data_IF_228702895492
#
_entry.id   IF_228702895492
#
_cell.length_a   1.000
_cell.length_b   1.000
_cell.length_c   1.000
_cell.angle_alpha   90.00
_cell.angle_beta   90.00
_cell.angle_gamma   90.00
#
_symmetry.space_group_name_H-M   'P 1'
#
loop_
_entity.id
_entity.type
_entity.pdbx_description
1 polymer ?
#
# COMPACT_ATOMS: atom_id res chain seq x y z
N UNK A 1 13.39 -16.79 -7.77
CA UNK A 1 13.28 -15.83 -6.85
C UNK A 1 11.99 -14.64 -7.77
N UNK A 2 10.91 -14.34 -7.01
CA UNK A 2 9.70 -14.06 -7.08
C UNK A 2 10.11 -12.77 -7.39
N UNK A 3 9.58 -11.87 -8.48
CA UNK A 3 9.83 -10.93 -9.06
C UNK A 3 9.08 -9.74 -8.12
N UNK A 4 9.64 -8.71 -7.26
CA UNK A 4 9.05 -7.44 -6.67
C UNK A 4 8.37 -6.65 -8.08
N UNK A 5 6.84 -6.89 -8.16
CA UNK A 5 6.41 -5.92 -8.84
C UNK A 5 6.16 -4.26 -8.44
N UNK A 6 6.41 -3.63 -9.33
CA UNK A 6 5.78 -2.26 -9.03
C UNK A 6 4.61 -2.38 -10.20
N UNK A 7 3.24 -1.76 -9.57
CA UNK A 7 1.82 -1.72 -10.23
C UNK A 7 1.66 -0.78 -10.05
N UNK A 8 0.29 -0.47 -11.11
CA UNK A 8 -0.71 0.89 -11.07
C UNK A 8 -2.05 0.17 -9.52
N UNK A 9 -2.25 0.71 -8.65
CA UNK A 9 -3.74 -0.12 -8.06
C UNK A 9 -4.68 0.56 -8.63
N UNK A 10 -4.62 1.97 -8.57
CA UNK A 10 -6.10 2.88 -8.51
C UNK A 10 -5.50 4.06 -9.16
N UNK A 11 -6.46 5.24 -9.47
CA UNK A 11 -6.08 6.27 -10.50
C UNK A 11 -4.59 7.15 -9.75
N UNK A 12 -4.94 7.07 -8.64
CA UNK A 12 -3.63 7.53 -8.19
C UNK A 12 -2.65 6.86 -6.95
N UNK A 13 -2.60 5.62 -7.16
CA UNK A 13 -1.77 4.49 -6.10
C UNK A 13 -0.78 4.10 -7.21
N UNK A 14 -0.18 3.45 -6.71
CA UNK A 14 1.41 2.51 -6.93
C UNK A 14 1.09 1.86 -6.20
N UNK A 15 1.31 0.66 -5.95
CA UNK A 15 1.62 -0.61 -5.01
C UNK A 15 2.71 -1.66 -5.64
N UNK A 16 3.76 -1.98 -4.33
CA UNK A 16 4.96 -2.84 -4.81
C UNK A 16 4.23 -4.01 -4.09
N UNK A 17 4.81 -5.33 -5.14
CA UNK A 17 5.02 -5.91 -4.27
C UNK A 17 5.50 -7.21 -4.50
N UNK A 18 5.75 -8.15 -3.21
CA UNK A 18 7.01 -9.42 -2.90
C UNK A 18 6.55 -10.55 -2.24
N UNK A 19 7.20 -11.26 -2.40
CA UNK A 19 6.99 -12.34 -1.22
C UNK A 19 7.65 -13.09 -0.54
N UNK A 20 7.37 -13.20 0.53
CA UNK A 20 8.52 -13.50 1.63
C UNK A 20 8.40 -15.17 2.41
N UNK A 21 9.65 -15.76 2.07
CA UNK A 21 9.84 -16.89 2.80
C UNK A 21 9.65 -16.98 4.47
N UNK A 22 9.59 -18.49 5.05
CA UNK A 22 9.71 -18.61 6.37
C UNK A 22 11.34 -18.16 6.74
N UNK A 23 11.54 -17.60 8.08
CA UNK A 23 12.63 -16.64 8.53
C UNK A 23 13.66 -16.09 7.28
N UNK A 24 12.71 -14.95 6.12
CA UNK A 24 13.10 -14.26 5.45
C UNK A 24 13.40 -12.71 5.57
N UNK A 25 14.24 -12.35 5.07
CA UNK A 25 14.59 -10.98 5.60
C UNK A 25 14.59 -10.11 3.60
N UNK A 26 14.06 -9.30 3.47
CA UNK A 26 13.78 -8.54 2.79
C UNK A 26 14.16 -6.88 2.68
N UNK A 27 14.77 -6.28 2.41
CA UNK A 27 15.07 -4.78 2.26
C UNK A 27 14.53 -4.46 0.96
N UNK A 28 14.05 -3.69 0.82
CA UNK A 28 12.69 -2.72 0.09
C UNK A 28 13.61 -1.41 0.26
N UNK A 29 14.33 -0.64 -1.25
CA UNK A 29 14.57 0.60 -1.03
C UNK A 29 13.72 1.46 -2.05
N UNK A 30 12.77 2.09 -1.96
CA UNK A 30 12.17 3.48 -3.10
C UNK A 30 13.18 4.57 -3.10
N UNK A 31 13.75 5.05 -4.10
CA UNK A 31 13.99 6.23 -4.53
C UNK A 31 13.09 7.49 -5.64
N UNK A 32 12.40 7.97 -5.22
CA UNK A 32 11.35 8.47 -5.46
C UNK A 32 12.42 10.41 -6.06
N UNK A 33 12.56 10.81 -7.59
CA UNK A 33 12.91 11.48 -7.61
C UNK A 33 11.73 12.57 -8.64
N UNK A 34 11.18 13.62 -7.27
CA UNK A 34 10.46 14.43 -7.50
C UNK A 34 11.02 15.76 -8.35
N UNK A 35 10.29 16.53 -9.91
CA UNK A 35 10.78 17.67 -10.02
C UNK A 35 10.59 18.40 -9.15
N UNK A 36 11.49 19.40 -9.05
CA UNK A 36 11.33 20.85 -8.05
C UNK A 36 9.98 21.81 -8.60
N UNK A 37 9.99 21.40 -9.77
CA UNK A 37 8.34 22.58 -10.36
C UNK A 37 7.26 22.04 -9.05
N UNK A 38 7.23 20.93 -8.88
CA UNK A 38 5.91 20.19 -8.57
C UNK A 38 5.88 20.71 -6.75
N UNK A 39 6.84 21.31 -6.21
CA UNK A 39 6.76 21.91 -4.92
C UNK A 39 7.24 21.41 -3.77
N UNK A 40 6.94 20.52 -3.77
CA UNK A 40 7.09 19.14 -3.21
C UNK A 40 8.14 19.10 -2.28
N UNK A 41 8.06 19.26 -0.60
CA UNK A 41 9.67 19.06 -0.28
C UNK A 41 9.41 19.10 1.27
N UNK A 42 10.31 18.57 2.35
CA UNK A 42 10.01 18.98 3.81
C UNK A 42 9.29 20.06 4.43
N UNK A 43 9.00 21.32 3.78
CA UNK A 43 8.25 22.17 4.64
C UNK A 43 6.59 22.25 4.29
N UNK A 44 6.41 21.67 2.23
CA UNK A 44 5.23 21.65 1.97
C UNK A 44 4.68 20.08 2.46
N UNK A 45 5.08 18.83 2.34
CA UNK A 45 4.56 17.63 2.70
C UNK A 45 5.42 17.06 3.55
N UNK A 46 5.27 16.81 5.11
CA UNK A 46 5.92 16.20 6.14
C UNK A 46 5.84 14.99 6.19
N UNK A 47 6.72 14.12 6.46
CA UNK A 47 6.98 12.84 5.96
C UNK A 47 5.81 12.27 7.20
N UNK A 48 5.86 12.37 7.99
CA UNK A 48 4.69 11.80 9.03
C UNK A 48 3.34 11.83 8.61
N UNK A 49 3.03 13.08 8.30
CA UNK A 49 1.63 12.70 7.67
C UNK A 49 1.36 12.27 6.96
N UNK A 50 2.08 11.99 5.35
CA UNK A 50 2.12 11.36 4.19
C UNK A 50 2.53 9.88 4.60
N UNK A 51 3.54 9.27 5.75
CA UNK A 51 3.32 7.89 5.92
C UNK A 51 1.71 7.45 6.49
N UNK A 52 1.16 8.11 7.48
CA UNK A 52 -0.45 7.92 7.88
C UNK A 52 -1.11 8.01 7.41
N UNK A 53 -1.38 8.67 6.35
CA UNK A 53 -2.31 8.92 5.51
C UNK A 53 -2.23 8.16 3.70
N UNK A 54 -0.95 8.12 3.53
CA UNK A 54 -0.97 7.95 2.36
C UNK A 54 -0.38 6.24 1.90
N UNK A 55 0.82 6.15 2.76
CA UNK A 55 0.86 4.77 2.55
C UNK A 55 0.45 3.50 3.41
N UNK A 56 0.16 2.40 2.68
CA UNK A 56 -0.50 1.73 3.57
C UNK A 56 0.22 0.11 3.66
N UNK A 57 0.69 -0.43 3.95
CA UNK A 57 1.14 -1.62 3.73
C UNK A 57 0.33 -2.87 4.42
N UNK A 58 0.09 -4.31 3.82
CA UNK A 58 -0.71 -5.33 4.06
C UNK A 58 0.41 -6.50 3.33
N UNK A 59 -0.03 -7.30 5.21
CA UNK A 59 0.72 -8.99 4.61
C UNK A 59 -0.60 -9.67 4.73
N UNK A 60 0.04 -10.98 4.30
CA UNK A 60 -0.95 -11.80 3.70
C UNK A 60 -0.75 -13.21 3.43
N UNK A 61 -1.15 -14.34 3.85
CA UNK A 61 -0.43 -15.58 3.37
C UNK A 61 -0.74 -15.51 1.48
N UNK A 62 -0.02 -16.41 1.62
CA UNK A 62 0.20 -16.60 -0.31
C UNK A 62 0.54 -17.71 -0.85
N UNK A 63 -0.09 -18.65 -1.41
CA UNK A 63 0.78 -19.87 -2.32
C UNK A 63 0.36 -19.73 -4.03
N UNK A 64 1.55 -20.22 -4.73
CA UNK A 64 1.26 -19.73 -6.09
C UNK A 64 0.32 -20.92 -6.56
N UNK A 65 -0.16 -21.88 -6.30
CA UNK A 65 -1.02 -22.94 -6.74
C UNK A 65 -2.64 -22.52 -5.80
N UNK A 66 -3.45 -22.43 -6.42
CA UNK A 66 -4.73 -22.88 -5.79
C UNK A 66 -4.60 -24.54 -5.73
N UNK A 67 -4.21 -24.74 -3.86
CA UNK A 67 -3.86 -25.89 -3.64
C UNK A 67 -5.80 -26.40 -3.01
N UNK A 68 -6.25 -26.68 -4.80
CA UNK A 68 -7.65 -27.40 -4.45
C UNK A 68 -7.46 -28.77 -4.24
N UNK A 69 -6.28 -29.49 -4.33
CA UNK A 69 -5.96 -30.90 -4.41
C UNK A 69 -5.73 -31.15 -2.51
N UNK A 70 -5.16 -30.51 -2.05
CA UNK A 70 -4.63 -30.43 -0.44
C UNK A 70 -5.84 -30.17 0.40
N UNK A 71 -6.80 -28.83 -0.41
CA UNK A 71 -8.00 -28.76 0.14
C UNK A 71 -9.13 -30.01 0.50
N UNK A 72 -8.99 -30.77 -0.91
CA UNK A 72 -9.93 -32.41 -1.36
C UNK A 72 -9.24 -33.08 -0.40
N UNK A 73 -7.79 -33.45 0.45
CA UNK A 73 -7.35 -34.47 1.34
C UNK A 73 -8.19 -34.58 2.28
N UNK A 74 -7.90 -32.73 3.13
CA UNK A 74 -8.03 -32.33 4.53
C UNK A 74 -10.03 -31.69 4.90
N UNK A 75 -10.05 -31.73 3.45
CA UNK A 75 -12.20 -31.66 3.78
C UNK A 75 -12.49 -32.70 3.90
N UNK A 76 -11.39 -34.27 3.28
CA UNK A 76 -12.71 -35.34 3.83
C UNK A 76 -11.97 -36.11 4.85
N UNK A 77 -11.00 -35.93 5.85
CA UNK A 77 -10.55 -36.24 6.64
C UNK A 77 -11.37 -35.34 7.49
N UNK A 78 -12.01 -36.32 8.66
CA UNK A 78 -13.06 -36.17 9.71
C UNK A 78 -12.64 -36.48 11.01
N UNK A 79 -11.48 -35.91 11.60
CA UNK A 79 -11.06 -35.87 12.57
C UNK A 79 -11.10 -34.82 13.59
N UNK A 80 -11.36 -34.41 15.31
CA UNK A 80 -11.44 -33.45 15.88
C UNK A 80 -10.77 -32.09 16.09
N UNK A 81 -9.56 -32.27 15.44
CA UNK A 81 -8.54 -30.92 15.14
C UNK A 81 -8.87 -29.99 13.92
N UNK A 82 -9.68 -30.37 12.85
CA UNK A 82 -9.50 -29.88 11.46
C UNK A 82 -10.92 -29.17 11.32
N UNK A 83 -11.66 -28.15 12.59
CA UNK A 83 -12.48 -27.25 11.35
C UNK A 83 -12.07 -26.47 11.75
N UNK A 84 -10.53 -26.01 12.56
CA UNK A 84 -10.10 -24.86 12.09
C UNK A 84 -9.29 -24.53 10.82
N UNK A 85 -9.09 -25.85 10.04
CA UNK A 85 -8.17 -25.91 8.78
C UNK A 85 -8.84 -25.77 7.49
N UNK A 86 -10.13 -26.65 7.65
CA UNK A 86 -11.55 -26.29 6.97
C UNK A 86 -11.73 -24.56 6.88
N UNK A 87 -12.12 -23.89 7.66
CA UNK A 87 -12.43 -22.29 7.56
C UNK A 87 -11.36 -21.29 7.41
N UNK A 88 -9.94 -21.88 7.63
CA UNK A 88 -8.67 -21.43 7.06
C UNK A 88 -8.25 -21.38 5.96
N UNK A 89 -8.87 -22.93 5.18
CA UNK A 89 -8.66 -23.31 3.78
C UNK A 89 -9.68 -22.58 2.95
N UNK A 90 -11.03 -22.63 3.49
CA UNK A 90 -12.19 -21.63 3.00
C UNK A 90 -11.71 -20.73 2.46
N UNK A 91 -11.16 -20.07 3.36
CA UNK A 91 -11.17 -18.19 3.96
C UNK A 91 -9.78 -18.13 2.48
N UNK A 92 -8.61 -18.81 2.35
CA UNK A 92 -7.83 -18.61 1.43
C UNK A 92 -8.61 -18.63 -0.02
N UNK A 93 -8.97 -19.98 0.14
CA UNK A 93 -9.45 -19.88 -1.30
C UNK A 93 -10.60 -18.29 -1.52
N UNK A 94 -11.65 -18.34 -1.20
CA UNK A 94 -12.43 -17.45 -1.18
C UNK A 94 -11.54 -15.79 -1.14
N UNK A 95 -10.57 -15.99 -0.61
CA UNK A 95 -9.92 -14.48 -0.09
C UNK A 95 -8.94 -14.16 -1.79
N UNK A 96 -8.41 -15.70 -2.47
CA UNK A 96 -7.41 -15.95 -3.54
C UNK A 96 -8.29 -15.10 -4.20
N UNK A 97 -9.86 -16.32 -4.86
CA UNK A 97 -10.67 -15.87 -5.98
C UNK A 97 -10.72 -14.30 -5.69
N UNK A 98 -11.18 -13.66 -4.88
CA UNK A 98 -11.71 -12.27 -4.15
C UNK A 98 -10.56 -11.49 -5.37
N UNK A 99 -9.35 -11.73 -4.70
CA UNK A 99 -7.87 -10.79 -5.54
C UNK A 99 -7.89 -11.45 -6.60
N UNK A 100 -8.11 -12.19 -7.30
CA UNK A 100 -7.87 -12.25 -8.78
C UNK A 100 -9.23 -12.43 -9.54
N UNK A 101 -10.08 -11.88 -9.07
CA UNK A 101 -11.45 -10.84 -9.91
C UNK A 101 -10.74 -9.92 -9.57
N UNK A 102 -10.54 -8.95 -8.49
CA UNK A 102 -10.35 -7.91 -8.67
C UNK A 102 -9.59 -7.28 -9.76
N UNK A 103 -8.23 -8.09 -9.41
CA UNK A 103 -6.78 -7.87 -10.57
C UNK A 103 -7.55 -8.06 -11.74
N UNK A 104 -8.00 -8.98 -12.68
CA UNK A 104 -8.65 -9.33 -13.87
C UNK A 104 -9.79 -8.79 -14.60
N UNK A 105 -10.46 -7.80 -13.48
CA UNK A 105 -11.79 -6.99 -14.00
C UNK A 105 -11.27 -5.54 -13.70
N UNK A 106 -9.98 -5.11 -12.99
CA UNK A 106 -9.36 -3.99 -13.40
C UNK A 106 -8.34 -4.07 -14.50
N UNK A 107 -7.63 -5.21 -14.87
CA UNK A 107 -7.18 -5.19 -16.27
C UNK A 107 -7.92 -5.11 -17.20
N UNK A 108 -9.35 -6.00 -17.35
CA UNK A 108 -10.33 -5.97 -18.64
C UNK A 108 -10.70 -4.37 -18.43
N UNK A 109 -11.39 -3.88 -17.40
CA UNK A 109 -11.57 -2.74 -17.97
C UNK A 109 -10.47 -1.67 -18.01
N UNK A 110 -9.07 -1.96 -18.65
CA UNK A 110 -7.92 -0.51 -19.27
C UNK A 110 -8.08 -0.87 -20.50
N UNK A 111 -9.25 -2.34 -21.14
CA UNK A 111 -8.79 -2.26 -22.58
C UNK A 111 -10.35 -1.61 -23.09
N UNK A 112 -9.87 -0.70 -23.94
CA UNK A 112 -10.60 0.52 -24.53
C UNK A 112 -11.48 -0.29 -25.95
N UNK A 113 -10.92 -1.60 -26.65
CA UNK A 113 -11.57 -1.72 -27.80
C UNK A 113 -12.52 -3.11 -27.65
N UNK A 114 -13.74 -3.05 -28.06
CA UNK A 114 -14.91 -3.62 -27.70
C UNK A 114 -14.42 -5.22 -28.49
N UNK A 115 -13.37 -5.44 -29.31
CA UNK A 115 -13.35 -6.67 -29.98
C UNK A 115 -12.05 -7.58 -29.08
N UNK A 116 -11.35 -6.70 -28.12
CA UNK A 116 -10.33 -7.35 -26.81
C UNK A 116 -11.25 -7.47 -25.44
N UNK A 117 -11.95 -6.79 -25.06
CA UNK A 117 -12.76 -6.32 -24.13
C UNK A 117 -13.74 -7.69 -23.73
N UNK A 118 -14.36 -8.05 -24.99
CA UNK A 118 -15.46 -8.51 -24.44
C UNK A 118 -15.46 -10.32 -24.35
N UNK A 119 -14.35 -10.33 -25.22
CA UNK A 119 -13.89 -12.00 -25.22
C UNK A 119 -12.93 -12.30 -24.20
N UNK A 120 -12.64 -11.19 -23.71
CA UNK A 120 -11.51 -11.56 -22.01
C UNK A 120 -12.49 -11.41 -21.09
N UNK A 121 -13.59 -10.70 -21.30
CA UNK A 121 -14.71 -10.74 -20.21
C UNK A 121 -14.97 -12.01 -19.79
N UNK A 122 -15.51 -12.70 -21.17
CA UNK A 122 -16.27 -14.17 -21.42
C UNK A 122 -15.15 -15.00 -20.73
N UNK A 123 -13.89 -15.48 -21.19
CA UNK A 123 -13.05 -16.12 -20.65
C UNK A 123 -13.08 -15.71 -18.83
N UNK A 124 -12.86 -15.03 -18.39
CA UNK A 124 -13.40 -14.45 -16.99
C UNK A 124 -14.20 -14.82 -16.54
N UNK A 125 -15.52 -14.83 -16.95
CA UNK A 125 -16.85 -15.32 -16.41
C UNK A 125 -16.74 -17.17 -16.35
N UNK A 126 -15.94 -17.68 -17.66
CA UNK A 126 -16.14 -18.75 -17.83
C UNK A 126 -15.25 -19.54 -15.59
N UNK A 127 -14.01 -19.06 -16.08
CA UNK A 127 -13.46 -19.23 -14.93
C UNK A 127 -13.65 -19.00 -13.24
N UNK A 128 -14.50 -18.23 -13.35
CA UNK A 128 -14.82 -17.79 -11.94
C UNK A 128 -16.17 -18.45 -11.78
N UNK A 129 -16.92 -18.78 -12.75
CA UNK A 129 -18.04 -19.59 -13.14
C UNK A 129 -17.38 -21.06 -12.35
N UNK A 130 -16.35 -21.71 -13.04
CA UNK A 130 -15.94 -22.74 -12.94
C UNK A 130 -15.09 -22.87 -11.47
N UNK A 131 -14.69 -21.94 -10.76
CA UNK A 131 -14.27 -21.83 -9.77
C UNK A 131 -15.18 -22.12 -8.42
N UNK A 132 -16.69 -21.00 -8.67
CA UNK A 132 -17.77 -21.27 -8.17
C UNK A 132 -17.73 -22.87 -7.70
N UNK A 133 -18.64 -23.12 -8.59
CA UNK A 133 -18.84 -24.49 -9.47
C UNK A 133 -17.93 -25.25 -8.28
N UNK A 134 -16.28 -25.41 -8.32
CA UNK A 134 -15.68 -26.00 -7.82
C UNK A 134 -16.23 -26.14 -5.94
N UNK A 135 -16.17 -24.52 -5.30
CA UNK A 135 -16.45 -23.73 -3.79
C UNK A 135 -17.44 -24.78 -3.44
N UNK A 136 -19.19 -24.49 -4.59
CA UNK A 136 -20.14 -25.05 -4.43
C UNK A 136 -20.30 -26.86 -4.12
N UNK A 137 -19.39 -27.54 -5.01
CA UNK A 137 -19.54 -28.52 -4.32
C UNK A 137 -18.69 -29.71 -3.79
N UNK A 138 -17.94 -28.75 -2.66
CA UNK A 138 -17.54 -29.17 -1.32
C UNK A 138 -17.96 -28.31 -0.25
N UNK A 139 -19.99 -28.16 -0.30
CA UNK A 139 -20.58 -27.84 0.71
C UNK A 139 -20.46 -28.72 2.03
N UNK A 140 -20.27 -28.57 2.97
CA UNK A 140 -19.92 -29.45 4.19
C UNK A 140 -21.11 -29.79 4.73
N UNK A 141 -21.34 -31.75 5.02
CA UNK A 141 -22.01 -31.79 5.27
C UNK A 141 -22.67 -31.58 6.81
N UNK A 142 -21.47 -30.98 7.64
CA UNK A 142 -21.40 -31.28 9.04
C UNK A 142 -22.75 -30.02 9.69
N UNK A 143 -23.40 -30.06 9.89
CA UNK A 143 -24.19 -28.33 10.64
C UNK A 143 -23.70 -27.53 11.53
N UNK A 144 -22.44 -27.64 12.05
CA UNK A 144 -21.46 -26.55 12.46
C UNK A 144 -20.69 -25.94 11.01
N UNK A 145 -20.08 -26.15 10.39
CA UNK A 145 -19.36 -26.12 9.23
C UNK A 145 -20.42 -25.25 8.30
N UNK A 146 -21.65 -25.54 8.18
CA UNK A 146 -22.50 -24.86 6.84
C UNK A 146 -22.75 -23.52 7.11
N UNK A 147 -22.66 -23.08 8.79
CA UNK A 147 -22.69 -21.17 8.44
C UNK A 147 -21.41 -20.48 8.25
N UNK A 148 -19.95 -21.31 8.09
CA UNK A 148 -18.66 -20.57 7.60
C UNK A 148 -19.32 -20.91 5.72
N UNK A 149 -19.29 -22.09 5.60
CA UNK A 149 -19.79 -21.89 4.29
C UNK A 149 -21.08 -20.96 3.58
N UNK A 150 -21.92 -21.30 3.79
CA UNK A 150 -22.69 -20.28 3.67
C UNK A 150 -22.31 -18.34 3.72
N UNK A 151 -21.80 -18.07 4.59
CA UNK A 151 -21.01 -17.06 4.63
C UNK A 151 -19.99 -16.67 2.96
N UNK A 152 -19.16 -17.43 3.23
CA UNK A 152 -17.96 -17.43 2.03
C UNK A 152 -19.21 -17.22 0.87
N UNK A 153 -19.58 -18.12 0.55
CA UNK A 153 -20.58 -18.31 -0.53
C UNK A 153 -21.45 -17.21 -0.90
N UNK A 154 -22.02 -16.87 0.08
CA UNK A 154 -22.68 -15.57 -0.34
C UNK A 154 -22.57 -14.02 -0.26
N UNK A 155 -20.80 -13.85 0.48
CA UNK A 155 -20.55 -13.04 -0.43
C UNK A 155 -19.61 -13.12 -1.83
N UNK A 156 -19.14 -14.40 -1.97
CA UNK A 156 -18.24 -14.80 -3.17
C UNK A 156 -19.71 -14.29 -4.56
N UNK A 157 -20.27 -15.18 -4.05
CA UNK A 157 -21.65 -14.68 -5.04
C UNK A 157 -21.98 -13.21 -5.05
N UNK A 158 -21.99 -12.72 -4.29
CA UNK A 158 -22.69 -11.10 -4.50
C UNK A 158 -20.97 -10.44 -4.70
N UNK A 159 -19.94 -10.46 -4.78
CA UNK A 159 -19.03 -9.84 -4.85
C UNK A 159 -18.50 -10.38 -6.80
N UNK A 160 -18.64 -11.45 -7.27
CA UNK A 160 -18.77 -11.98 -8.58
C UNK A 160 -19.68 -10.79 -9.31
N UNK A 161 -21.17 -11.07 -8.71
CA UNK A 161 -22.10 -10.21 -9.62
C UNK A 161 -21.70 -8.92 -9.40
N UNK A 162 -21.40 -7.60 -8.65
CA UNK A 162 -21.25 -6.77 -8.57
C UNK A 162 -20.20 -6.01 -9.51
N UNK A 163 -18.72 -7.50 -9.37
CA UNK A 163 -17.67 -7.30 -9.67
C UNK A 163 -18.03 -7.15 -11.41
N UNK A 164 -18.89 -7.95 -12.39
CA UNK A 164 -19.54 -8.02 -13.41
C UNK A 164 -20.06 -7.00 -13.58
N UNK A 165 -21.41 -6.55 -13.17
CA UNK A 165 -21.88 -5.11 -13.53
C UNK A 165 -21.24 -3.77 -13.10
N UNK A 166 -20.06 -4.10 -12.69
CA UNK A 166 -19.14 -2.80 -12.72
C UNK A 166 -17.97 -2.91 -14.18
N UNK A 167 -17.82 -4.47 -14.47
CA UNK A 167 -17.14 -4.80 -15.74
C UNK A 167 -17.87 -3.85 -17.02
N UNK A 168 -19.44 -4.55 -16.85
CA UNK A 168 -20.04 -3.99 -17.68
C UNK A 168 -20.32 -2.57 -17.81
N UNK A 169 -20.93 -1.74 -17.07
CA UNK A 169 -21.29 -0.21 -16.54
C UNK A 169 -19.85 0.31 -17.07
N UNK A 170 -18.61 -0.21 -17.20
CA UNK A 170 -17.55 0.87 -17.78
C UNK A 170 -17.04 -0.02 -18.77
N UNK A 171 -17.80 -0.84 -19.76
CA UNK A 171 -17.18 -1.38 -20.56
C UNK A 171 -17.36 -0.67 -22.11
N UNK A 172 -16.85 -1.08 -23.34
CA UNK A 172 -17.58 -0.15 -24.44
C UNK A 172 -18.54 -0.44 -24.83
N UNK A 173 -19.26 0.80 -25.67
CA UNK A 173 -20.42 0.36 -25.89
C UNK A 173 -20.33 0.07 -27.56
N UNK A 174 -20.60 -1.00 -27.72
CA UNK A 174 -20.84 -1.52 -29.09
C UNK A 174 -22.02 -2.29 -29.49
N UNK A 175 -22.51 -2.20 -30.19
CA UNK A 175 -23.75 -2.95 -30.67
C UNK A 175 -23.63 -4.78 -31.14
N UNK A 176 -22.28 -4.97 -31.77
CA UNK A 176 -21.60 -6.18 -32.21
C UNK A 176 -21.69 -6.85 -31.06
N UNK A 177 -21.39 -6.66 -30.10
CA UNK A 177 -21.41 -8.03 -28.74
C UNK A 177 -22.32 -8.25 -27.65
N UNK A 178 -23.49 -8.15 -28.94
CA UNK A 178 -24.77 -7.94 -27.92
C UNK A 178 -25.22 -9.18 -27.20
N UNK A 179 -24.86 -10.67 -28.02
CA UNK A 179 -24.76 -11.68 -27.62
C UNK A 179 -23.51 -12.29 -26.25
N UNK A 180 -22.50 -11.87 -26.09
CA UNK A 180 -21.54 -11.89 -25.28
C UNK A 180 -22.07 -10.81 -24.05
N UNK A 181 -22.50 -9.44 -24.06
CA UNK A 181 -22.84 -8.64 -23.01
C UNK A 181 -24.20 -9.37 -22.55
N UNK A 182 -25.03 -10.24 -22.82
CA UNK A 182 -26.05 -10.81 -22.98
C UNK A 182 -25.92 -12.46 -21.86
N UNK A 183 -24.76 -13.13 -21.96
CA UNK A 183 -24.09 -13.96 -21.10
C UNK A 183 -23.95 -13.32 -20.05
N UNK A 184 -23.01 -12.23 -19.90
CA UNK A 184 -21.90 -11.92 -18.88
C UNK A 184 -23.85 -11.53 -17.85
N UNK A 185 -25.00 -10.74 -18.49
CA UNK A 185 -25.80 -10.73 -17.83
C UNK A 185 -26.93 -11.73 -17.05
N UNK A 186 -26.57 -12.91 -17.75
CA UNK A 186 -27.01 -13.90 -17.46
C UNK A 186 -26.61 -14.81 -16.13
N UNK A 187 -25.36 -14.64 -16.30
CA UNK A 187 -24.41 -15.00 -15.15
C UNK A 187 -24.65 -13.99 -13.83
N UNK A 188 -24.64 -12.65 -14.18
CA UNK A 188 -25.21 -11.86 -13.15
C UNK A 188 -26.73 -12.45 -12.39
N UNK A 189 -27.85 -12.40 -13.06
CA UNK A 189 -29.16 -13.29 -13.05
C UNK A 189 -29.11 -14.47 -12.34
N UNK A 190 -28.24 -15.54 -12.88
CA UNK A 190 -28.02 -16.43 -12.32
C UNK A 190 -27.44 -16.56 -10.55
N UNK A 191 -26.57 -16.00 -10.25
CA UNK A 191 -26.20 -15.79 -9.49
C UNK A 191 -26.64 -15.15 -8.37
N UNK A 192 -27.61 -13.64 -8.49
CA UNK A 192 -28.91 -13.11 -7.95
C UNK A 192 -29.79 -14.39 -7.62
N UNK A 193 -30.44 -15.10 -8.12
CA UNK A 193 -31.35 -16.28 -8.16
C UNK A 193 -30.94 -17.32 -7.51
N UNK A 194 -29.61 -17.85 -7.44
CA UNK A 194 -29.10 -18.51 -6.43
C UNK A 194 -29.04 -17.82 -5.18
N UNK A 195 -28.48 -16.77 -4.46
CA UNK A 195 -28.83 -16.57 -3.12
C UNK A 195 -30.21 -16.36 -2.81
N UNK A 196 -31.00 -16.15 -3.60
CA UNK A 196 -32.42 -16.17 -3.44
C UNK A 196 -33.00 -17.60 -3.29
N UNK A 197 -32.53 -17.97 -3.93
CA UNK A 197 -32.59 -20.08 -3.25
C UNK A 197 -33.00 -20.29 -2.36
N UNK A 198 -31.51 -19.98 -1.86
CA UNK A 198 -30.57 -20.32 -0.69
C UNK A 198 -31.00 -19.39 0.88
N UNK A 199 -31.90 -18.19 0.43
CA UNK A 199 -32.35 -17.49 1.91
C UNK A 199 -31.38 -16.99 1.97
N UNK A 200 -30.51 -15.70 1.31
CA UNK A 200 -29.17 -16.03 2.38
C UNK A 200 -29.14 -14.31 2.76
N UNK A 201 -30.01 -13.57 2.20
CA UNK A 201 -30.62 -12.34 2.81
C UNK A 201 -31.60 -12.27 3.16
N UNK A 202 -32.09 -11.56 3.92
CA UNK A 202 -33.06 -11.53 4.86
C UNK A 202 -33.61 -9.84 3.44
N UNK A 203 -35.19 -10.40 3.29
CA UNK A 203 -35.99 -8.91 2.58
C UNK A 203 -35.64 -7.63 2.94
N UNK A 204 -35.30 -7.21 4.51
CA UNK A 204 -35.44 -5.76 5.11
C UNK A 204 -33.54 -5.39 4.56
N UNK A 205 -32.74 -6.60 4.33
CA UNK A 205 -31.16 -6.66 3.86
C UNK A 205 -31.08 -5.92 2.74
N UNK A 206 -32.24 -6.75 1.75
CA UNK A 206 -31.98 -6.58 0.10
C UNK A 206 -32.38 -4.70 0.02
N UNK A 207 -33.47 -4.77 1.02
CA UNK A 207 -34.45 -2.86 0.82
C UNK A 207 -33.35 -2.06 1.01
N UNK A 208 -32.13 -1.80 1.46
CA UNK A 208 -31.54 -0.93 2.48
C UNK A 208 -30.24 -1.33 1.49
N UNK A 209 -29.84 -0.36 0.57
CA UNK A 209 -28.46 -0.53 0.09
C UNK A 209 -27.47 -0.23 1.02
N UNK A 210 -27.64 0.28 2.52
CA UNK A 210 -26.28 0.60 3.41
C UNK A 210 -26.28 -0.98 4.33
N UNK A 211 -27.24 -1.23 4.11
CA UNK A 211 -27.36 -2.82 5.07
C UNK A 211 -26.62 -4.02 4.43
N UNK A 212 -26.70 -3.80 2.87
CA UNK A 212 -26.53 -5.11 2.42
C UNK A 212 -25.08 -5.25 2.23
N UNK A 213 -24.39 -3.54 1.94
CA UNK A 213 -23.17 -3.23 1.67
C UNK A 213 -22.14 -3.53 3.26
N UNK A 214 -22.83 -3.27 4.22
CA UNK A 214 -22.50 -3.34 6.03
C UNK A 214 -22.38 -5.11 5.97
N UNK A 215 -23.11 -5.78 5.48
CA UNK A 215 -23.43 -7.08 5.90
C UNK A 215 -22.11 -7.77 5.10
N UNK A 216 -22.11 -7.05 3.72
CA UNK A 216 -21.05 -8.04 3.00
C UNK A 216 -19.40 -7.62 3.50
N UNK A 217 -19.16 -6.29 3.63
CA UNK A 217 -18.14 -5.83 4.39
C UNK A 217 -17.75 -6.84 5.70
N UNK A 218 -18.75 -7.13 6.68
CA UNK A 218 -18.56 -8.17 7.55
C UNK A 218 -18.46 -9.32 7.00
N UNK A 219 -19.24 -10.07 5.63
CA UNK A 219 -18.50 -11.12 5.62
C UNK A 219 -17.13 -11.03 4.46
N UNK A 220 -16.86 -10.25 4.02
CA UNK A 220 -15.54 -9.90 3.85
C UNK A 220 -14.58 -10.44 5.02
N UNK A 221 -14.40 -9.64 6.02
CA UNK A 221 -13.61 -9.28 7.13
C UNK A 221 -13.61 -10.55 7.79
N UNK A 222 -14.88 -11.60 7.90
CA UNK A 222 -14.94 -12.97 8.10
C UNK A 222 -14.18 -14.26 7.23
N UNK A 223 -14.00 -13.24 6.54
CA UNK A 223 -13.56 -14.74 4.96
C UNK A 223 -11.28 -14.19 5.06
N UNK A 224 -11.48 -13.07 5.20
CA UNK A 224 -10.02 -12.40 5.51
C UNK A 224 -9.42 -13.01 6.93
N UNK A 225 -10.15 -12.95 7.77
CA UNK A 225 -9.39 -13.61 9.05
C UNK A 225 -8.85 -15.13 9.11
N UNK A 226 -7.44 -14.84 9.45
CA UNK A 226 -6.85 -16.06 9.40
C UNK A 226 -5.52 -16.18 8.17
N UNK A 227 -6.28 -15.41 7.03
CA UNK A 227 -5.66 -15.33 5.76
C UNK A 227 -4.73 -13.78 5.55
N UNK A 228 -5.54 -12.83 6.50
CA UNK A 228 -4.39 -11.74 6.56
C UNK A 228 -3.84 -10.85 7.37
N UNK A 229 -2.74 -10.84 7.79
CA UNK A 229 -2.12 -10.53 9.21
C UNK A 229 -2.55 -9.08 9.88
N UNK A 230 -2.87 -9.01 10.89
CA UNK A 230 -3.23 -7.66 11.51
C UNK A 230 -1.93 -6.75 12.09
N UNK A 231 -1.95 -5.99 11.30
CA UNK A 231 -0.86 -5.00 11.42
C UNK A 231 -0.92 -3.93 12.39
N UNK A 232 -0.05 -3.74 13.32
CA UNK A 232 -0.04 -2.64 14.45
C UNK A 232 1.36 -1.87 14.17
N UNK A 233 1.12 -0.53 13.94
CA UNK A 233 1.96 -0.01 14.19
C UNK A 233 2.59 0.97 15.03
N UNK A 234 3.79 0.42 15.15
CA UNK A 234 4.49 1.34 16.42
C UNK A 234 5.65 2.83 15.74
N UNK A 235 5.33 4.10 16.45
CA UNK A 235 6.17 4.37 16.26
C UNK A 235 7.47 4.44 17.42
N UNK A 236 8.43 5.04 16.62
CA UNK A 236 10.25 4.49 17.49
C UNK A 236 10.46 6.12 17.78
N UNK A 237 9.90 6.98 17.67
CA UNK A 237 10.23 8.53 17.44
C UNK A 237 10.12 9.07 18.73
N UNK A 238 8.95 8.35 19.41
CA UNK A 238 8.31 9.33 19.82
C UNK A 238 8.97 9.42 21.39
N UNK A 239 9.67 7.97 21.93
CA UNK A 239 10.58 7.97 23.09
C UNK A 239 11.81 8.42 22.89
N UNK A 240 12.60 8.45 21.49
CA UNK A 240 13.53 9.09 21.43
C UNK A 240 13.54 10.41 21.49
N UNK A 241 12.39 10.92 21.06
CA UNK A 241 12.17 12.61 21.07
C UNK A 241 12.20 12.95 22.85
N UNK A 242 11.56 12.51 23.41
CA UNK A 242 11.28 12.73 24.93
C UNK A 242 13.10 12.71 25.33
N UNK A 243 13.71 11.63 25.38
CA UNK A 243 14.81 11.51 25.38
C UNK A 243 15.92 12.56 25.29
N UNK A 244 15.74 12.78 24.02
CA UNK A 244 16.76 13.77 23.56
C UNK A 244 16.39 15.16 24.51
N UNK A 245 14.66 15.85 24.19
CA UNK A 245 14.09 16.83 25.06
C UNK A 245 14.68 16.85 26.46
N UNK A 246 14.80 15.92 27.02
CA UNK A 246 15.46 15.57 28.19
C UNK A 246 16.63 15.61 28.65
N UNK A 247 17.25 15.10 27.54
CA UNK A 247 19.19 15.68 27.82
C UNK A 247 19.29 16.38 27.54
N UNK A 248 18.64 17.36 26.52
CA UNK A 248 19.11 19.01 26.33
C UNK A 248 18.53 19.91 27.26
N UNK A 249 17.39 19.53 27.67
CA UNK A 249 17.06 20.20 28.95
C UNK A 249 17.85 20.00 30.37
N UNK A 250 18.14 19.21 30.50
CA UNK A 250 19.29 18.83 31.75
C UNK A 250 20.37 19.42 31.93
N UNK A 251 21.03 19.43 30.30
CA UNK A 251 22.22 20.56 29.94
C UNK A 251 22.37 21.78 30.07
N UNK A 252 21.16 22.01 29.55
CA UNK A 252 20.59 23.91 30.13
C UNK A 252 20.26 24.30 30.92
N UNK A 253 19.76 23.41 31.88
CA UNK A 253 19.83 23.47 33.22
C UNK A 253 20.68 23.55 34.11
N UNK A 254 21.70 22.39 33.48
CA UNK A 254 23.44 22.62 34.51
C UNK A 254 24.35 23.99 33.69
N UNK A 255 23.81 24.13 32.54
CA UNK A 255 24.85 25.06 32.30
C UNK A 255 23.94 26.59 32.90
N UNK A 256 23.12 26.42 32.95
CA UNK A 256 22.50 28.15 33.53
C UNK A 256 22.42 27.84 34.68
N UNK A 257 22.69 26.75 35.47
CA UNK A 257 22.74 26.81 36.79
C UNK A 257 24.01 27.33 37.11
N UNK A 258 25.03 26.82 36.50
CA UNK A 258 26.31 27.65 36.61
C UNK A 258 26.53 28.93 36.03
N UNK A 259 25.72 29.90 35.28
CA UNK A 259 25.31 30.82 35.01
C UNK A 259 24.74 32.10 36.20
N UNK A 260 24.23 30.69 36.45
CA UNK A 260 23.64 31.91 38.14
C UNK A 260 24.29 31.49 39.53
N UNK A 261 25.16 30.10 39.32
CA UNK A 261 25.83 30.11 40.59
C UNK A 261 27.04 31.51 40.76
N UNK A 262 27.84 31.34 39.54
CA UNK A 262 28.52 33.32 39.18
C UNK A 262 28.32 34.39 39.13
N UNK A 263 26.39 34.35 38.67
CA UNK A 263 25.97 35.80 38.91
C UNK A 263 25.73 36.00 40.44
N UNK A 264 26.00 35.31 41.25
CA UNK A 264 25.53 35.03 42.65
C UNK A 264 26.79 35.52 43.42
N UNK A 265 28.04 34.27 42.78
CA UNK A 265 29.03 34.68 43.64
C UNK A 265 29.78 36.60 43.21
N UNK A 266 29.30 36.76 42.31
CA UNK A 266 29.98 38.54 41.86
C UNK A 266 28.76 39.49 42.35
N UNK A 267 27.69 39.16 42.77
CA UNK A 267 26.40 40.26 43.19
C UNK A 267 26.46 39.51 45.01
N UNK A 268 26.84 40.37 46.02
CA UNK A 268 27.06 39.75 47.01
C UNK A 268 25.03 40.05 48.16
N UNK A 269 24.85 40.98 47.18
CA UNK A 269 23.49 41.92 47.24
C UNK A 269 22.65 42.05 46.48
N UNK A 270 21.51 41.09 46.74
CA UNK A 270 20.02 41.23 45.79
C UNK A 270 19.74 42.50 45.45
N UNK A 271 19.90 42.62 44.17
CA UNK A 271 19.75 44.30 43.51
C UNK A 271 19.07 44.19 42.49
N UNK A 272 18.24 45.22 41.99
CA UNK A 272 17.56 44.67 40.84
C UNK A 272 18.03 44.42 39.32
N UNK A 273 19.58 44.99 39.63
CA UNK A 273 20.22 44.45 38.35
C UNK A 273 20.60 42.76 38.60
N UNK A 274 20.23 42.55 39.51
CA UNK A 274 20.52 40.75 39.60
C UNK A 274 19.29 40.42 39.06
N UNK A 275 17.76 40.55 39.51
CA UNK A 275 16.67 39.80 39.14
C UNK A 275 16.85 40.32 37.81
N UNK A 276 17.18 41.33 36.96
CA UNK A 276 17.06 41.20 36.02
C UNK A 276 17.93 40.98 34.60
N UNK A 277 19.15 40.49 35.25
CA UNK A 277 20.06 39.54 34.82
C UNK A 277 19.28 38.06 34.85
N UNK A 278 18.95 37.42 36.07
CA UNK A 278 18.82 35.98 36.64
C UNK A 278 17.47 36.08 34.87
N UNK A 279 16.46 37.10 34.81
CA UNK A 279 15.28 37.03 34.00
C UNK A 279 15.91 37.11 32.46
N UNK A 280 17.07 38.04 32.53
CA UNK A 280 17.11 37.54 30.87
C UNK A 280 18.16 35.93 30.71
N UNK A 281 19.10 35.44 31.86
CA UNK A 281 19.21 34.05 31.44
C UNK A 281 18.52 33.49 31.34
N UNK A 282 17.54 33.59 31.81
CA UNK A 282 16.11 32.53 31.80
C UNK A 282 15.28 32.79 30.61
N UNK A 283 15.00 33.78 30.06
CA UNK A 283 14.89 34.37 28.98
C UNK A 283 15.50 33.62 27.60
N UNK A 284 16.72 33.60 27.89
CA UNK A 284 17.25 32.90 26.40
C UNK A 284 17.72 31.53 26.74
N UNK A 285 17.54 30.97 28.26
CA UNK A 285 17.24 29.87 28.19
C UNK A 285 15.92 29.11 27.19
N UNK A 286 15.06 29.45 27.35
CA UNK A 286 14.11 29.21 26.93
C UNK A 286 13.80 28.94 25.20
N UNK A 287 14.40 29.87 24.72
CA UNK A 287 15.56 30.09 22.82
C UNK A 287 16.28 29.09 22.39
N UNK A 288 17.05 29.06 23.42
CA UNK A 288 17.78 28.28 22.99
C UNK A 288 17.94 26.71 23.41
N UNK A 289 17.10 26.21 24.10
CA UNK A 289 16.34 24.80 24.39
C UNK A 289 15.56 24.62 22.78
N UNK A 290 14.82 25.56 22.77
CA UNK A 290 14.00 25.02 21.28
C UNK A 290 14.66 24.57 19.97
N UNK A 291 16.01 25.63 19.94
CA UNK A 291 16.36 25.75 18.70
C UNK A 291 17.93 24.86 19.12
N UNK A 292 18.29 24.23 19.94
CA UNK A 292 19.24 23.31 20.37
C UNK A 292 18.59 21.54 19.68
N UNK A 293 17.27 21.95 20.38
CA UNK A 293 16.18 20.28 20.61
C UNK A 293 16.10 19.99 19.09
N UNK A 294 16.04 21.48 18.24
CA UNK A 294 15.49 20.81 16.48
C UNK A 294 16.66 20.93 15.97
N UNK A 295 17.59 21.42 16.26
CA UNK A 295 19.19 20.81 15.55
C UNK A 295 19.55 19.55 15.79
N UNK A 296 19.88 19.38 17.41
CA UNK A 296 19.65 17.68 17.56
C UNK A 296 19.14 16.81 17.01
N UNK A 297 17.73 17.11 16.80
CA UNK A 297 17.25 16.00 16.39
C UNK A 297 16.49 15.74 15.44
N UNK A 298 16.80 17.01 14.20
CA UNK A 298 17.15 17.06 12.62
C UNK A 298 18.61 15.92 12.23
N UNK A 299 19.14 15.85 13.16
CA UNK A 299 20.76 15.25 12.98
C UNK A 299 20.41 13.99 13.25
N UNK A 300 19.97 13.84 14.62
CA UNK A 300 19.61 12.62 14.75
C UNK A 300 18.36 11.49 13.77
N UNK A 301 17.83 12.08 13.42
CA UNK A 301 16.53 11.66 12.92
C UNK A 301 17.37 11.09 11.48
N UNK A 302 18.11 11.53 11.35
CA UNK A 302 18.60 11.32 9.21
C UNK A 302 19.19 9.75 9.41
N UNK A 303 19.05 8.82 8.54
CA UNK A 303 18.52 7.36 8.95
C UNK A 303 18.40 6.46 10.29
N UNK A 304 17.70 7.24 10.89
CA UNK A 304 17.11 6.25 11.69
C UNK A 304 15.68 5.77 11.78
N UNK A 305 15.28 4.61 12.31
CA UNK A 305 13.42 4.20 11.47
C UNK A 305 12.42 4.63 12.64
N UNK A 306 11.46 5.11 11.73
CA UNK A 306 10.88 6.39 12.40
C UNK A 306 9.97 5.34 12.69
N UNK A 307 8.78 4.60 12.05
CA UNK A 307 8.03 3.51 12.15
C UNK A 307 8.53 2.12 12.11
N UNK A 308 8.27 0.89 13.35
CA UNK A 308 7.50 -0.08 12.86
C UNK A 308 6.60 -1.10 13.34
N UNK A 309 6.37 -1.70 11.85
CA UNK A 309 4.84 -2.59 11.72
C UNK A 309 5.01 -3.67 12.95
N UNK A 310 4.40 -4.42 13.16
CA UNK A 310 4.05 -5.57 13.53
C UNK A 310 2.81 -6.71 13.32
N UNK A 311 3.56 -7.43 12.60
CA UNK A 311 2.70 -8.50 11.53
C UNK A 311 2.06 -9.71 12.32
N UNK A 312 0.97 -9.80 13.12
CA UNK A 312 0.51 -10.78 14.13
C UNK A 312 -0.68 -11.74 13.32
N UNK A 313 -0.50 -13.25 13.50
CA UNK A 313 -1.43 -13.92 13.08
C UNK A 313 -3.00 -13.78 14.37
N UNK A 314 -4.13 -13.63 12.85
CA UNK A 314 -5.63 -13.23 13.80
C UNK A 314 -6.17 -14.28 14.96
N UNK A 315 -5.96 -15.71 14.26
CA UNK A 315 -6.39 -17.05 15.03
C UNK A 315 -5.26 -17.10 15.84
N UNK A 316 -3.69 -17.05 16.03
CA UNK A 316 -2.86 -17.52 17.39
C UNK A 316 -2.33 -15.93 18.21
N UNK A 317 -2.45 -15.11 17.28
CA UNK A 317 -2.23 -14.38 18.24
C UNK A 317 -0.16 -14.17 17.93
N UNK A 318 0.33 -14.79 17.25
CA UNK A 318 1.84 -15.17 16.95
C UNK A 318 1.81 -13.62 16.67
N UNK A 319 2.66 -13.32 16.93
CA UNK A 319 4.05 -12.55 16.05
C UNK A 319 4.70 -12.89 14.65
N UNK A 320 4.57 -12.62 13.44
CA UNK A 320 4.40 -13.68 12.22
C UNK A 320 5.82 -12.77 11.69
N UNK A 321 5.47 -11.21 11.48
CA UNK A 321 6.92 -10.75 11.14
C UNK A 321 6.78 -9.15 11.63
N UNK A 322 7.56 -8.40 11.34
CA UNK A 322 8.34 -7.03 11.38
C UNK A 322 8.47 -6.48 10.37
N UNK A 323 8.03 -5.51 10.05
CA UNK A 323 8.66 -4.58 9.37
C UNK A 323 9.21 -3.26 9.63
N UNK A 324 10.33 -2.55 9.14
CA UNK A 324 10.89 -1.35 9.87
C UNK A 324 11.20 -0.66 8.75
N UNK A 325 10.14 0.59 9.24
CA UNK A 325 10.16 1.59 8.06
C UNK A 325 10.97 2.72 8.23
N UNK A 326 11.82 3.51 7.18
CA UNK A 326 12.39 4.81 7.39
C UNK A 326 11.52 5.46 5.88
N UNK A 327 11.02 6.52 6.32
CA UNK A 327 10.92 7.92 5.11
C UNK A 327 11.35 9.12 5.35
N UNK A 328 12.43 9.94 4.56
CA UNK A 328 13.41 10.69 4.58
C UNK A 328 13.46 11.41 3.28
N UNK A 329 13.44 12.86 3.20
CA UNK A 329 14.46 13.65 2.34
C UNK A 329 15.47 13.30 2.33
N UNK A 330 16.32 12.87 1.45
CA UNK A 330 17.78 12.71 1.21
C UNK A 330 18.41 13.97 0.06
N UNK A 331 19.44 14.28 0.43
CA UNK A 331 20.11 14.83 -0.68
C UNK A 331 20.93 13.91 -1.56
N UNK A 332 21.32 14.50 -3.03
CA UNK A 332 22.34 13.77 -3.93
C UNK A 332 23.35 13.14 -3.38
N UNK A 333 23.65 13.14 -2.70
CA UNK A 333 25.08 13.48 -1.89
C UNK A 333 24.94 12.01 -1.19
N UNK A 334 23.67 11.69 0.12
CA UNK A 334 23.44 10.24 0.22
C UNK A 334 22.66 9.33 -0.44
N UNK A 335 22.96 9.62 -1.66
CA UNK A 335 22.08 8.52 -2.75
C UNK A 335 22.93 8.09 -3.07
N UNK A 336 22.61 6.20 -2.94
CA UNK A 336 24.10 5.23 -3.86
C UNK A 336 24.23 5.60 -4.72
N UNK A 337 25.86 5.37 -5.46
CA UNK A 337 26.28 5.80 -6.77
C UNK A 337 25.44 4.86 -7.66
N UNK A 338 25.07 3.64 -7.57
CA UNK A 338 24.45 2.57 -8.44
C UNK A 338 23.02 3.23 -8.56
N UNK A 339 22.37 4.25 -7.57
CA UNK A 339 21.22 3.91 -7.79
C UNK A 339 21.38 5.61 -8.81
N UNK A 340 22.72 6.32 -8.32
CA UNK A 340 22.49 7.59 -9.20
C UNK A 340 22.84 7.54 -10.40
N UNK A 341 23.87 6.19 -11.11
CA UNK A 341 23.91 6.12 -12.47
C UNK A 341 22.58 6.22 -13.10
N UNK A 342 21.68 4.86 -12.58
CA UNK A 342 20.65 5.07 -12.69
C UNK A 342 19.34 6.25 -12.99
N UNK A 343 19.96 7.28 -12.39
CA UNK A 343 18.85 8.49 -12.84
C UNK A 343 19.96 9.42 -13.55
N UNK A 344 21.13 9.07 -13.64
CA UNK A 344 21.77 9.84 -14.68
C UNK A 344 21.64 9.28 -15.96
N UNK A 345 21.33 8.64 -16.19
CA UNK A 345 20.86 7.66 -17.77
C UNK A 345 19.49 8.32 -18.15
N UNK A 346 19.42 9.73 -18.09
CA UNK A 346 18.54 10.62 -18.48
C UNK A 346 18.96 11.23 -19.78
N UNK A 347 17.68 11.17 -20.77
CA UNK A 347 18.17 11.89 -22.20
C UNK A 347 18.43 13.56 -21.52
N UNK A 348 19.56 14.20 -22.30
CA UNK A 348 19.35 15.31 -21.49
C UNK A 348 18.68 16.57 -21.64
N UNK A 349 17.68 16.27 -22.54
CA UNK A 349 16.36 17.58 -22.23
C UNK A 349 15.47 17.19 -20.67
N UNK A 350 15.56 16.01 -20.09
CA UNK A 350 14.88 15.45 -19.13
C UNK A 350 15.85 15.89 -17.82
N UNK A 351 16.85 16.21 -17.91
CA UNK A 351 17.82 16.59 -16.58
C UNK A 351 17.35 17.78 -16.11
N UNK A 352 16.21 17.50 -14.89
CA UNK A 352 15.45 18.78 -14.10
C UNK A 352 16.35 18.34 -12.78
N UNK A 353 16.35 19.50 -12.13
CA UNK A 353 16.71 19.38 -10.69
C UNK A 353 15.46 19.23 -10.05
N UNK A 354 15.60 17.81 -8.92
CA UNK A 354 14.55 17.41 -8.13
C UNK A 354 15.25 17.03 -6.84
N UNK A 355 13.94 16.90 -6.11
CA UNK A 355 13.58 16.83 -4.76
C UNK A 355 13.50 15.35 -4.31
N UNK A 356 14.94 14.47 -3.86
CA UNK A 356 14.58 13.42 -3.50
C UNK A 356 13.87 12.53 -2.01
N UNK A 357 12.51 11.65 -2.28
CA UNK A 357 12.34 11.00 -1.05
C UNK A 357 12.76 9.91 -1.02
N UNK A 358 13.49 9.25 -0.23
CA UNK A 358 13.74 7.94 0.20
C UNK A 358 12.53 6.65 1.02
N UNK A 359 12.20 6.09 0.93
CA UNK A 359 11.35 4.78 1.88
C UNK A 359 12.25 3.51 1.54
N UNK A 360 12.29 3.47 2.71
CA UNK A 360 13.06 2.16 3.06
C UNK A 360 11.89 0.98 3.69
N UNK A 361 11.52 -0.06 3.76
CA UNK A 361 10.99 -1.11 4.14
C UNK A 361 12.28 -2.11 4.52
N UNK A 362 12.24 -2.46 5.73
CA UNK A 362 13.12 -3.81 6.20
C UNK A 362 12.45 -4.62 6.47
N UNK A 363 11.81 -5.60 5.96
CA UNK A 363 10.88 -7.03 6.64
C UNK A 363 11.94 -8.02 6.96
N UNK A 364 11.33 -8.64 8.14
CA UNK A 364 12.19 -9.41 8.11
C UNK A 364 10.52 -10.57 9.08
N UNK A 365 10.82 -12.11 8.53
CA UNK A 365 9.81 -13.33 9.09
C UNK A 365 10.97 -13.62 10.10
N UNK A 366 9.83 -13.91 11.24
CA UNK A 366 10.16 -14.68 12.46
C UNK A 366 10.12 -15.83 12.67
N UNK A 367 8.94 -16.42 12.15
CA UNK A 367 8.21 -17.49 11.76
C UNK A 367 9.18 -18.51 11.05
N UNK A 368 9.10 -19.52 12.10
CA UNK A 368 10.35 -20.77 11.68
C UNK A 368 9.11 -21.48 10.31
N UNK A 369 8.05 -21.98 10.59
CA UNK A 369 7.01 -22.71 9.48
C UNK A 369 5.82 -21.47 9.69
N UNK A 370 4.84 -21.69 8.71
CA UNK A 370 3.65 -20.98 8.32
C UNK A 370 2.87 -22.21 8.26
N UNK A 371 1.51 -21.82 8.75
CA UNK A 371 0.25 -22.64 8.71
C UNK A 371 0.68 -23.76 7.71
N UNK A 372 -0.49 -24.84 7.67
CA UNK A 372 0.32 -25.92 6.80
C UNK A 372 -0.72 -25.78 5.63
N UNK A 373 0.11 -25.23 4.18
CA UNK A 373 -0.72 -25.11 3.24
C UNK A 373 -0.44 -23.78 3.22
N UNK A 374 0.75 -22.83 3.77
CA UNK A 374 1.23 -21.57 3.16
C UNK A 374 2.33 -21.79 3.30
N UNK A 375 3.38 -21.49 1.99
CA UNK A 375 4.67 -21.34 1.59
C UNK A 375 4.99 -19.95 1.67
N UNK A 376 4.33 -19.08 1.72
CA UNK A 376 4.91 -17.89 1.61
C UNK A 376 4.10 -16.71 2.02
N UNK A 377 4.61 -15.68 2.47
CA UNK A 377 3.64 -14.38 2.86
C UNK A 377 4.19 -13.29 1.54
N UNK A 378 2.77 -12.61 0.72
CA UNK A 378 3.14 -11.72 0.22
C UNK A 378 2.64 -10.41 0.87
N UNK A 379 3.58 -9.10 0.74
CA UNK A 379 3.35 -8.34 1.30
C UNK A 379 3.22 -7.40 0.17
N UNK A 380 2.39 -6.22 0.52
CA UNK A 380 1.87 -5.19 -0.36
C UNK A 380 2.16 -3.99 0.09
N UNK A 381 2.59 -2.87 -0.62
CA UNK A 381 2.86 -1.46 0.12
C UNK A 381 2.07 -0.82 -0.76
N UNK A 382 1.42 0.14 -0.40
CA UNK A 382 0.02 1.15 -1.39
C UNK A 382 1.16 2.34 -1.64
N UNK A 383 1.25 3.21 -1.97
CA UNK A 383 1.66 4.34 -2.17
C UNK A 383 0.58 5.33 -3.24
N UNK A 384 0.13 6.18 -1.95
CA UNK A 384 -0.99 7.01 -2.65
C UNK A 384 -0.52 8.62 -3.03
N UNK A 385 -0.68 8.96 -4.46
CA UNK A 385 0.25 9.99 -5.02
C UNK A 385 -0.86 11.22 -4.68
N UNK A 386 -2.39 11.19 -4.16
CA UNK A 386 -3.19 12.05 -4.12
C UNK A 386 -2.72 13.14 -3.18
N UNK A 387 -1.90 13.33 -2.34
CA UNK A 387 -1.05 14.35 -1.12
C UNK A 387 -0.46 15.23 -2.37
N UNK A 388 0.43 14.29 -3.57
CA UNK A 388 1.76 14.99 -4.12
C UNK A 388 0.82 16.08 -5.47
N UNK A 389 -0.29 15.80 -5.81
CA UNK A 389 -1.35 16.36 -6.97
C UNK A 389 -1.89 17.72 -6.57
N UNK A 390 -2.05 17.92 -4.56
CA UNK A 390 -2.26 18.89 -4.72
C UNK A 390 -1.29 20.32 -4.70
N UNK A 391 -0.09 20.02 -4.60
CA UNK A 391 1.11 21.17 -5.26
C UNK A 391 1.04 20.98 -6.76
N UNK A 392 0.81 20.13 -7.50
CA UNK A 392 0.72 20.94 -9.45
C UNK A 392 0.03 21.64 -9.64
N UNK A 393 0.71 21.96 -10.72
CA UNK A 393 -0.03 23.61 -11.49
C UNK A 393 -0.93 23.20 -12.17
N UNK A 394 -1.90 23.49 -12.62
CA UNK A 394 -3.07 23.60 -13.84
C UNK A 394 -2.17 23.42 -14.96
N UNK A 395 -2.53 22.65 -15.92
CA UNK A 395 -2.45 23.29 -17.62
C UNK A 395 -2.73 24.07 -17.96
N UNK A 396 -2.11 24.88 -18.27
CA UNK A 396 -2.50 25.93 -19.03
C UNK A 396 -2.19 26.35 -20.82
N UNK A 397 -3.32 26.68 -21.08
CA UNK A 397 -3.39 27.05 -22.88
C UNK A 397 -4.23 25.72 -23.62
N UNK A 398 -4.28 25.65 -25.05
CA UNK A 398 -5.09 24.86 -25.96
C UNK A 398 -4.46 25.07 -27.24
N UNK A 399 -3.63 23.44 -27.19
CA UNK A 399 -2.94 23.48 -28.84
C UNK A 399 -4.10 22.98 -29.69
N UNK A 400 -4.13 23.92 -31.16
CA UNK A 400 -4.82 23.63 -32.02
C UNK A 400 -4.31 23.04 -33.03
N UNK A 401 -5.02 22.08 -33.55
CA UNK A 401 -3.89 21.78 -34.80
C UNK A 401 -5.31 21.56 -36.17
N UNK A 402 -5.03 21.86 -36.96
CA UNK A 402 -5.57 21.60 -38.36
C UNK A 402 -5.49 20.40 -39.21
N UNK A 403 -6.76 19.90 -38.56
CA UNK A 403 -6.66 18.55 -39.75
C UNK A 403 -7.95 18.58 -41.25
N UNK A 404 -7.33 18.36 -42.36
CA UNK A 404 -7.80 19.05 -43.27
C UNK A 404 -8.57 20.34 -42.70
N UNK A 405 -9.76 20.77 -43.56
CA UNK A 405 -11.09 21.91 -43.18
C UNK A 405 -10.95 22.04 -41.66
N UNK A 406 -10.83 21.02 -40.96
CA UNK A 406 -11.08 21.20 -39.34
C UNK A 406 -10.70 21.58 -38.29
N UNK A 407 -10.78 22.92 -37.31
CA UNK A 407 -9.94 23.53 -36.64
C UNK A 407 -9.96 22.31 -35.41
N UNK A 408 -9.16 21.50 -34.77
CA UNK A 408 -9.61 21.05 -33.80
C UNK A 408 -9.01 21.90 -32.38
N UNK A 409 -9.77 21.58 -31.11
CA UNK A 409 -8.80 22.57 -30.21
C UNK A 409 -8.66 21.27 -29.14
N UNK A 410 -7.26 21.28 -28.59
CA UNK A 410 -7.51 20.11 -27.63
C UNK A 410 -6.75 21.24 -26.32
N UNK A 411 -7.54 21.14 -25.05
CA UNK A 411 -6.86 21.84 -23.86
C UNK A 411 -5.29 20.66 -23.60
N UNK A 412 -4.55 21.40 -23.28
CA UNK A 412 -3.44 21.15 -22.66
C UNK A 412 -3.55 21.02 -21.66
N UNK A 413 -3.06 19.65 -21.10
CA UNK A 413 -2.44 19.40 -20.00
C UNK A 413 -1.20 19.41 -19.34
N UNK A 414 -1.18 19.67 -18.44
CA UNK A 414 0.27 19.67 -17.75
C UNK A 414 0.29 17.99 -17.05
N UNK A 415 1.87 17.70 -17.66
CA UNK A 415 2.30 15.92 -17.02
C UNK A 415 3.09 16.50 -16.18
N UNK A 416 3.54 15.77 -15.47
CA UNK A 416 5.10 15.64 -14.62
C UNK A 416 5.49 14.24 -14.69
N UNK A 417 6.60 13.63 -14.67
CA UNK A 417 7.60 12.83 -15.02
C UNK A 417 8.10 12.79 -13.42
N UNK A 418 8.05 11.57 -12.57
CA UNK A 418 8.42 11.12 -11.85
C UNK A 418 9.73 9.76 -11.50
N UNK A 419 10.55 10.15 -11.36
CA UNK A 419 11.38 8.48 -11.50
C UNK A 419 11.34 8.01 -10.46
N UNK A 420 11.30 6.33 -10.34
CA UNK A 420 11.59 6.06 -9.21
C UNK A 420 12.88 4.65 -9.41
N UNK A 421 12.90 5.22 -8.46
CA UNK A 421 13.93 3.65 -8.56
C UNK A 421 14.10 2.46 -7.37
N UNK A 422 13.57 1.43 -8.01
CA UNK A 422 13.41 -0.17 -6.88
C UNK A 422 14.33 -0.65 -6.74
N UNK A 423 15.10 -0.61 -5.42
CA UNK A 423 16.17 -1.30 -5.50
C UNK A 423 15.91 -2.83 -4.26
N UNK A 424 15.96 -3.86 -4.30
CA UNK A 424 15.44 -4.70 -3.36
C UNK A 424 17.18 -5.64 -3.00
N UNK A 425 16.94 -5.84 -1.81
CA UNK A 425 18.35 -6.54 -0.98
C UNK A 425 17.95 -7.97 -0.71
N UNK A 426 18.15 -8.98 -0.79
CA UNK A 426 17.85 -10.03 -0.39
C UNK A 426 19.05 -10.60 1.08
N UNK A 427 18.67 -11.56 1.72
CA UNK A 427 19.82 -12.09 2.85
C UNK A 427 20.80 -12.31 2.41
N UNK A 428 21.04 -12.27 1.55
CA UNK A 428 22.66 -12.55 0.82
C UNK A 428 23.36 -11.37 -0.33
N UNK A 429 22.63 -10.36 0.58
CA UNK A 429 23.13 -8.98 0.01
C UNK A 429 22.79 -8.75 -1.33
N UNK A 430 22.13 -9.62 -2.17
CA UNK A 430 21.72 -9.78 -3.55
C UNK A 430 21.08 -8.50 -3.92
N UNK A 431 21.43 -7.42 -4.75
CA UNK A 431 20.76 -6.09 -5.35
C UNK A 431 20.22 -6.48 -6.28
N UNK A 432 19.07 -6.33 -6.64
CA UNK A 432 17.83 -6.37 -7.95
C UNK A 432 17.77 -4.70 -7.82
N UNK A 433 17.73 -3.88 -8.88
CA UNK A 433 17.33 -2.44 -9.28
C UNK A 433 16.68 -2.77 -10.44
N UNK A 434 15.17 -2.07 -10.35
CA UNK A 434 14.71 -1.43 -11.49
C UNK A 434 14.00 0.18 -11.92
N UNK A 435 14.09 0.73 -12.50
CA UNK A 435 13.72 2.06 -12.93
C UNK A 435 12.61 1.94 -13.41
N UNK A 436 11.43 2.88 -12.65
CA UNK A 436 10.63 3.11 -13.15
C UNK A 436 10.03 4.65 -13.38
N UNK A 437 9.14 5.01 -14.48
CA UNK A 437 9.20 6.39 -15.11
C UNK A 437 7.54 6.37 -14.82
N UNK A 438 7.60 7.46 -13.88
CA UNK A 438 5.98 7.63 -13.27
C UNK A 438 4.91 8.51 -14.00
N UNK A 439 4.65 8.78 -14.90
CA UNK A 439 3.60 10.31 -15.50
C UNK A 439 2.48 10.61 -15.24
N UNK A 440 2.51 11.18 -14.53
CA UNK A 440 0.93 11.50 -14.10
C UNK A 440 0.55 12.99 -14.29
N UNK A 441 -0.76 13.17 -14.37
CA UNK A 441 -1.54 14.64 -14.08
C UNK A 441 -2.13 14.86 -12.82
N UNK A 442 -2.62 15.72 -12.89
CA UNK A 442 -3.81 16.33 -11.53
C UNK A 442 -4.92 15.34 -11.46
N UNK A 443 -5.30 14.25 -12.20
CA UNK A 443 -6.54 13.55 -11.84
C UNK A 443 -6.06 11.92 -11.71
N UNK A 444 -4.85 11.62 -12.52
CA UNK A 444 -4.63 10.35 -12.74
C UNK A 444 -3.11 10.14 -13.17
N UNK A 445 -2.63 8.71 -12.57
CA UNK A 445 -1.38 8.00 -13.46
C UNK A 445 -1.64 7.68 -14.65
N UNK A 446 -1.02 8.50 -15.63
CA UNK A 446 -0.94 8.44 -16.64
C UNK A 446 -0.58 7.23 -17.89
N UNK A 447 0.94 7.53 -16.95
CA UNK A 447 1.60 5.79 -17.79
C UNK A 447 2.71 5.49 -16.56
N UNK A 448 2.96 4.31 -16.39
CA UNK A 448 4.40 3.41 -15.56
C UNK A 448 5.20 3.03 -16.49
N UNK A 449 6.32 3.44 -16.94
CA UNK A 449 7.19 2.73 -17.69
C UNK A 449 8.30 1.84 -17.06
N UNK A 450 8.54 0.83 -17.24
CA UNK A 450 9.60 -0.34 -16.37
C UNK A 450 10.78 0.27 -17.38
N UNK A 451 11.87 0.89 -17.22
CA UNK A 451 13.15 0.81 -17.93
C UNK A 451 13.33 0.14 -17.79
N UNK A 452 13.79 -0.82 -19.24
CA UNK A 452 15.50 -2.08 -18.99
C UNK A 452 16.17 -1.12 -18.46
N UNK A 453 16.62 -2.08 -17.35
CA UNK A 453 18.23 -1.59 -16.70
C UNK A 453 18.80 -1.94 -18.15
N UNK A 454 19.67 -1.23 -18.78
CA UNK A 454 20.68 -1.78 -19.46
C UNK A 454 21.54 -2.68 -19.03
N UNK A 455 21.54 -4.30 -19.57
CA UNK A 455 22.37 -5.26 -19.38
C UNK A 455 23.57 -4.75 -19.75
N UNK A 456 24.39 -3.81 -19.56
CA UNK A 456 25.29 -3.42 -19.67
C UNK A 456 26.58 -4.11 -19.25
N UNK A 457 27.21 -5.17 -19.94
CA UNK A 457 28.70 -5.69 -19.90
C UNK A 457 29.19 -5.63 -18.40
#
# INVERSE_FOLDING_TARGET
MKNTKLTQDENLSIKVSYQLLPNDHQRLDLYFSLPVEMGIGPKTLAEEHYFHSSIESHSAYYSDQLHIPLVRSRFISQTKGEQSDYRLNLNLFSYQIRIALDNDIKQTIKLRESESFYPQAIVLAEQISGLLKKLRRYTPPDKKLSPFFENADNYLSWQVEQSFLRLLSRGPKSSDFTTERNFLFALCRSENEYRETNQYNSQTTLDDPNRITNKMRLLQRLIEYGVVLQQEVKSLNQNLKRIVSGSVTTIIMAFVMMLVLNARANFTEVTIALVGMLGFIYGLREIFKDDITRVIWRSIQRGLPKWRNIYTNSVNKTRIASQTIWLEYIRDKDLPKQVNKLFQNRRHQNKQAAQLLHFRSDTKVNAKSFMPGYDEIQQRIFFNLTPFIRFLKKGEGRLYSLDGSKITKQAVERRYQINVVLMQTDKQDLQRMQRYKITLNRSTIVNIEAMKADEDD
#
